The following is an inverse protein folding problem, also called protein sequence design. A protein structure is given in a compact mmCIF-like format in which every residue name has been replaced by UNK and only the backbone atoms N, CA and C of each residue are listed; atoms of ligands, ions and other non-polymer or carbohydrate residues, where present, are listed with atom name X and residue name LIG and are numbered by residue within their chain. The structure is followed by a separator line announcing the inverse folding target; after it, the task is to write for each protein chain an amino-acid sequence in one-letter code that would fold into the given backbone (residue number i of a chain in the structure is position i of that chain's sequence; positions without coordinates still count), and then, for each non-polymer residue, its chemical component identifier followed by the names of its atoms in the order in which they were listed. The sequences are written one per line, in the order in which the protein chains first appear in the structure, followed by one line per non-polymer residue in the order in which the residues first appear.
data_IF_053153107330
#
_entry.id   IF_053153107330
#
_cell.length_a   1.000
_cell.length_b   1.000
_cell.length_c   1.000
_cell.angle_alpha   90.00
_cell.angle_beta   90.00
_cell.angle_gamma   90.00
#
_symmetry.space_group_name_H-M   'P 1'
#
loop_
_entity.id
_entity.type
_entity.pdbx_description
1 polymer ?
#
# COMPACT_ATOMS: atom_id res chain seq x y z
N UNK A 1 15.30 6.41 14.13
CA UNK A 1 14.19 5.56 12.97
C UNK A 1 13.75 6.02 11.69
N UNK A 2 13.57 4.71 10.86
CA UNK A 2 13.63 5.48 9.62
C UNK A 2 11.84 5.39 9.66
N UNK A 3 11.23 6.16 8.30
CA UNK A 3 9.64 6.36 8.15
C UNK A 3 9.68 4.89 7.68
N UNK A 4 8.50 4.10 8.27
CA UNK A 4 7.97 3.17 7.65
C UNK A 4 6.30 2.87 7.25
N UNK A 5 6.29 2.72 5.96
CA UNK A 5 5.03 2.71 5.27
C UNK A 5 4.38 1.19 5.78
N UNK A 6 3.39 1.01 6.64
CA UNK A 6 2.67 0.25 6.59
C UNK A 6 1.44 0.08 6.04
N UNK A 7 1.07 -1.24 5.22
CA UNK A 7 0.14 -1.30 4.00
C UNK A 7 -0.05 -2.66 3.76
N UNK A 8 -1.48 -2.66 3.25
CA UNK A 8 -2.02 -4.20 2.99
C UNK A 8 -2.62 -4.46 1.71
N UNK A 9 -3.14 -5.68 0.86
CA UNK A 9 -4.29 -5.50 0.16
C UNK A 9 -5.10 -6.56 0.81
N UNK A 10 -6.67 -5.91 0.19
CA UNK A 10 -7.85 -6.48 0.82
C UNK A 10 -8.54 -6.88 -0.78
N UNK A 11 -9.19 -8.03 -0.46
CA UNK A 11 -10.09 -7.99 -1.67
C UNK A 11 -11.50 -8.61 -1.62
N UNK A 12 -12.75 -7.88 -2.17
CA UNK A 12 -14.01 -8.40 -1.42
C UNK A 12 -14.56 -7.25 -1.04
N UNK A 13 -15.95 -7.08 -1.09
CA UNK A 13 -17.00 -6.04 -0.70
C UNK A 13 -16.43 -5.44 0.16
N UNK A 14 -16.04 -3.90 -0.09
CA UNK A 14 -16.25 -2.43 1.01
C UNK A 14 -15.94 -3.44 2.41
N UNK A 15 -16.23 -2.98 3.62
CA UNK A 15 -16.06 -3.45 4.73
C UNK A 15 -16.11 -4.76 5.46
N UNK A 16 -16.43 -6.04 4.17
CA UNK A 16 -16.41 -7.04 4.63
C UNK A 16 -15.09 -7.58 3.59
N UNK A 17 -14.06 -6.83 2.88
CA UNK A 17 -12.64 -7.38 2.61
C UNK A 17 -12.01 -8.24 3.30
N UNK A 18 -11.47 -9.22 2.71
CA UNK A 18 -10.04 -10.15 3.20
C UNK A 18 -9.02 -9.90 3.18
N UNK A 19 -8.21 -9.57 3.98
CA UNK A 19 -6.76 -9.70 3.84
C UNK A 19 -6.17 -11.02 2.52
N UNK A 20 -5.33 -10.31 1.20
CA UNK A 20 -4.82 -10.97 0.37
C UNK A 20 -3.28 -11.02 0.93
N UNK A 21 -2.69 -11.92 0.08
CA UNK A 21 -0.91 -11.81 0.37
C UNK A 21 -0.96 -10.70 -0.86
N UNK A 22 -0.09 -9.80 0.59
CA UNK A 22 0.18 -8.20 -0.99
C UNK A 22 1.64 -8.48 -1.44
N UNK A 23 2.47 -9.76 -1.15
CA UNK A 23 3.76 -9.56 -1.41
C UNK A 23 3.58 -10.45 -3.06
N UNK A 24 2.70 -11.33 -3.03
CA UNK A 24 2.03 -12.02 -4.31
C UNK A 24 1.74 -11.11 -5.35
N UNK A 25 0.90 -10.00 -5.00
CA UNK A 25 0.44 -8.93 -5.70
C UNK A 25 1.14 -8.47 -6.36
N UNK A 26 2.42 -7.43 -4.91
CA UNK A 26 3.58 -7.08 -6.12
C UNK A 26 4.46 -7.89 -7.20
N UNK A 27 4.38 -9.18 -6.65
CA UNK A 27 5.25 -9.61 -8.56
C UNK A 27 4.54 -9.42 -9.33
N UNK A 28 3.18 -9.62 -9.53
CA UNK A 28 2.10 -9.49 -10.85
C UNK A 28 2.19 -8.03 -11.32
N UNK A 29 1.88 -7.24 -10.34
CA UNK A 29 1.79 -5.94 -10.44
C UNK A 29 2.27 -4.47 -9.98
N UNK A 30 2.98 -3.81 -10.95
CA UNK A 30 3.68 -2.72 -10.14
C UNK A 30 2.73 -2.25 -9.20
N UNK A 31 3.42 -1.47 -8.23
CA UNK A 31 2.48 -0.87 -7.13
C UNK A 31 3.39 0.45 -7.18
N UNK A 32 3.24 1.83 -7.20
CA UNK A 32 3.90 2.71 -6.66
C UNK A 32 3.09 4.25 -6.39
N UNK A 33 3.80 4.67 -5.16
CA UNK A 33 3.23 5.46 -3.97
C UNK A 33 3.51 7.18 -4.88
N UNK A 34 2.28 7.59 -5.05
CA UNK A 34 2.13 8.82 -5.08
C UNK A 34 3.15 9.71 -4.26
N UNK A 35 3.63 10.41 -4.31
CA UNK A 35 4.38 11.53 -3.40
C UNK A 35 2.84 12.19 -3.32
N UNK A 36 3.35 12.78 -2.28
CA UNK A 36 1.83 13.97 -1.32
C UNK A 36 2.34 15.15 -1.66
N UNK A 37 2.74 15.80 -2.46
CA UNK A 37 3.45 16.60 -2.97
C UNK A 37 4.99 17.39 -2.35
N UNK A 38 5.44 17.88 -3.44
CA UNK A 38 7.33 17.97 -3.15
C UNK A 38 7.50 19.03 -1.77
N UNK A 39 6.36 18.61 -0.79
CA UNK A 39 6.91 19.65 0.79
C UNK A 39 7.13 19.04 1.51
N UNK A 40 8.51 19.13 1.68
CA UNK A 40 9.38 19.04 2.66
C UNK A 40 8.52 19.52 4.08
N UNK A 41 8.31 18.44 4.78
CA UNK A 41 7.73 18.64 6.32
C UNK A 41 8.92 18.49 7.09
N UNK A 42 9.17 19.88 7.42
CA UNK A 42 9.83 20.40 8.67
C UNK A 42 8.21 20.30 9.86
#
# INVERSE_FOLDING_TARGET
TAACLHWGAMWGPASRADYVDPLGLLRSTPVRLKPLDSGRMD
#
